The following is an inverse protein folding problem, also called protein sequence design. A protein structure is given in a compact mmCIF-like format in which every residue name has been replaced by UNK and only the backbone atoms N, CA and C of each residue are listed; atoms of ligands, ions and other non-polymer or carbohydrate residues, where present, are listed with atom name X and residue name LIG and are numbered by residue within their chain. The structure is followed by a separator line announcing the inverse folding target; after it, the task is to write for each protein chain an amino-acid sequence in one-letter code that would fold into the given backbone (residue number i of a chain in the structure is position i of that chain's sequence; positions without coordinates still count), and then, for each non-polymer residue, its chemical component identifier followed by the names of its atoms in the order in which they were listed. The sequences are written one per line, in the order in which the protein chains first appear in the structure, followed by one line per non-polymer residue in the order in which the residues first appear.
data_IF_588221620068
#
_entry.id   IF_588221620068
#
_cell.length_a   1.000
_cell.length_b   1.000
_cell.length_c   1.000
_cell.angle_alpha   90.00
_cell.angle_beta   90.00
_cell.angle_gamma   90.00
#
_symmetry.space_group_name_H-M   'P 1'
#
loop_
_entity.id
_entity.type
_entity.pdbx_description
1 polymer ?
#
# COMPACT_ATOMS: atom_id res chain seq x y z
N UNK A 1 -12.13 -31.94 -70.37
CA UNK A 1 -12.21 -30.58 -69.27
C UNK A 1 -12.65 -30.68 -67.68
N UNK A 2 -11.77 -31.32 -66.71
CA UNK A 2 -11.89 -31.86 -65.47
C UNK A 2 -11.69 -30.08 -64.92
N UNK A 3 -12.87 -29.61 -64.27
CA UNK A 3 -12.34 -28.20 -63.69
C UNK A 3 -12.19 -28.58 -62.02
N UNK A 4 -11.13 -28.46 -61.42
CA UNK A 4 -11.05 -28.81 -60.34
C UNK A 4 -11.14 -27.57 -59.48
N UNK A 5 -12.31 -27.59 -58.37
CA UNK A 5 -13.01 -26.49 -57.89
C UNK A 5 -11.32 -26.80 -56.03
N UNK A 6 -10.72 -25.30 -56.30
CA UNK A 6 -9.33 -26.00 -55.00
C UNK A 6 -10.84 -24.82 -53.99
N UNK A 7 -11.24 -25.74 -53.34
CA UNK A 7 -11.83 -24.82 -51.69
C UNK A 7 -11.15 -24.65 -50.96
N UNK A 8 -10.23 -23.17 -50.95
CA UNK A 8 -9.30 -23.04 -49.65
C UNK A 8 -10.53 -22.68 -48.72
N UNK A 9 -10.49 -23.49 -47.47
CA UNK A 9 -10.54 -23.46 -46.55
C UNK A 9 -9.87 -22.15 -45.53
N UNK A 10 -9.97 -21.04 -45.57
CA UNK A 10 -9.30 -20.14 -44.67
C UNK A 10 -10.09 -20.52 -43.53
N UNK A 11 -8.94 -21.06 -42.34
CA UNK A 11 -9.18 -21.69 -41.25
C UNK A 11 -8.99 -19.74 -40.27
N UNK A 12 -9.67 -19.03 -40.00
CA UNK A 12 -9.60 -18.19 -39.05
C UNK A 12 -9.85 -18.18 -37.73
N UNK A 13 -8.14 -18.41 -36.85
CA UNK A 13 -7.29 -18.63 -35.26
C UNK A 13 -7.76 -17.33 -35.14
N UNK A 14 -8.94 -17.62 -34.42
CA UNK A 14 -9.69 -16.41 -33.34
C UNK A 14 -8.76 -16.62 -32.13
N UNK A 15 -7.72 -15.37 -31.88
CA UNK A 15 -6.96 -15.57 -30.63
C UNK A 15 -7.21 -15.22 -29.86
N UNK A 16 -8.51 -16.01 -28.98
CA UNK A 16 -8.66 -15.57 -27.87
C UNK A 16 -7.35 -14.49 -26.77
N UNK A 17 -7.06 -13.24 -27.15
CA UNK A 17 -6.09 -13.30 -25.75
C UNK A 17 -6.66 -12.98 -24.85
N UNK A 18 -6.67 -14.05 -23.89
CA UNK A 18 -7.32 -14.05 -22.74
C UNK A 18 -6.50 -12.84 -21.78
N UNK A 19 -6.84 -11.88 -21.84
CA UNK A 19 -6.48 -10.46 -20.80
C UNK A 19 -6.23 -11.52 -19.20
N UNK A 20 -5.23 -11.61 -19.10
CA UNK A 20 -5.55 -11.78 -17.61
C UNK A 20 -5.65 -10.01 -16.94
N UNK A 21 -6.77 -9.99 -16.88
CA UNK A 21 -6.98 -8.43 -15.91
C UNK A 21 -6.44 -8.97 -14.18
N UNK A 22 -5.07 -8.87 -14.02
CA UNK A 22 -4.11 -8.80 -12.90
C UNK A 22 -5.53 -7.39 -12.17
N UNK A 23 -6.28 -8.00 -11.66
CA UNK A 23 -7.02 -6.73 -10.23
C UNK A 23 -6.27 -6.48 -9.28
N UNK A 24 -5.00 -5.47 -9.55
CA UNK A 24 -4.45 -5.23 -8.57
C UNK A 24 -5.70 -4.87 -7.48
N UNK A 25 -5.66 -6.22 -6.24
CA UNK A 25 -6.31 -5.74 -5.18
C UNK A 25 -6.27 -4.52 -4.34
N UNK A 26 -6.36 -3.12 -4.99
CA UNK A 26 -5.93 -1.93 -4.42
C UNK A 26 -6.55 -2.02 -3.32
N UNK A 27 -7.64 -3.01 -2.86
CA UNK A 27 -8.10 -2.60 -1.19
C UNK A 27 -7.43 -2.64 0.05
N UNK A 28 -7.15 -1.10 0.31
CA UNK A 28 -6.58 -0.83 1.35
C UNK A 28 -6.95 -1.27 2.76
N UNK A 29 -8.25 -1.48 2.91
CA UNK A 29 -9.03 -1.76 4.40
C UNK A 29 -8.12 -2.60 4.84
N UNK A 30 -8.28 -2.38 6.45
CA UNK A 30 -7.91 -3.70 7.64
C UNK A 30 -6.70 -2.90 8.17
N UNK A 31 -5.94 -3.92 8.73
CA UNK A 31 -4.66 -3.79 9.52
C UNK A 31 -3.70 -3.79 8.73
N UNK A 32 -2.34 -3.60 8.38
CA UNK A 32 -1.07 -3.65 7.98
C UNK A 32 0.18 -3.49 9.31
N UNK A 33 1.27 -4.05 9.56
CA UNK A 33 1.90 -3.87 10.33
C UNK A 33 3.43 -3.30 9.09
N UNK A 34 3.96 -2.55 9.98
CA UNK A 34 5.30 -2.08 9.20
C UNK A 34 6.03 -2.95 9.10
N UNK A 35 7.06 -3.23 8.22
CA UNK A 35 8.13 -3.51 8.28
C UNK A 35 9.49 -2.97 7.70
N UNK A 36 9.28 -1.46 7.15
CA UNK A 36 10.47 -1.07 6.24
C UNK A 36 9.84 0.39 6.52
N UNK A 37 11.13 1.01 6.62
CA UNK A 37 10.93 3.02 6.84
C UNK A 37 12.25 3.51 6.10
N UNK A 38 12.16 4.30 5.00
CA UNK A 38 12.84 4.73 4.45
C UNK A 38 13.59 3.40 3.73
N UNK A 39 13.36 2.73 3.64
CA UNK A 39 14.19 1.38 2.69
C UNK A 39 15.04 0.69 3.93
N UNK A 40 14.53 0.78 5.30
CA UNK A 40 15.40 0.22 6.44
C UNK A 40 14.96 -0.74 6.52
N UNK A 41 14.61 -1.96 8.00
CA UNK A 41 13.59 -2.78 8.44
C UNK A 41 13.67 -2.10 10.07
N UNK A 42 12.40 -2.18 10.27
CA UNK A 42 11.99 -1.26 11.78
C UNK A 42 13.54 -1.80 12.70
N UNK A 43 13.53 -1.21 13.22
CA UNK A 43 14.64 -2.09 14.82
C UNK A 43 12.90 -2.13 15.90
N UNK A 44 13.74 -3.11 16.40
CA UNK A 44 13.03 -3.60 18.16
C UNK A 44 12.58 -2.52 18.73
N UNK A 45 10.95 -2.07 18.53
CA UNK A 45 10.50 -1.10 19.06
C UNK A 45 9.41 -1.49 20.81
N UNK A 46 9.10 -0.95 21.43
CA UNK A 46 7.72 -1.18 22.65
C UNK A 46 6.58 -2.13 21.69
N UNK A 47 6.37 -1.45 20.72
CA UNK A 47 5.08 -1.88 19.54
C UNK A 47 5.56 -1.93 18.46
N UNK A 48 5.34 -2.68 17.62
CA UNK A 48 5.76 -3.21 16.06
C UNK A 48 4.55 -1.88 15.32
N UNK A 49 5.02 -0.77 14.84
CA UNK A 49 4.12 -0.23 14.28
C UNK A 49 3.12 -0.58 12.97
N UNK A 50 1.90 0.31 12.96
CA UNK A 50 0.78 -0.48 12.40
C UNK A 50 -0.08 0.82 11.58
N UNK A 51 -0.94 0.13 10.73
CA UNK A 51 -2.12 1.08 10.15
C UNK A 51 -3.32 0.40 9.95
N UNK A 52 -4.35 0.83 10.54
CA UNK A 52 -5.57 0.02 10.15
C UNK A 52 -6.47 1.05 9.14
N UNK A 53 -7.23 1.02 8.23
CA UNK A 53 -7.55 1.63 7.47
C UNK A 53 -8.88 1.54 7.79
N UNK A 54 -10.05 2.10 7.92
CA UNK A 54 -11.54 2.42 7.83
C UNK A 54 -11.71 2.85 6.28
N UNK A 55 -11.91 2.28 5.25
CA UNK A 55 -12.64 2.90 4.06
C UNK A 55 -13.84 3.33 4.18
N UNK A 56 -14.83 2.95 4.94
CA UNK A 56 -16.10 3.28 5.56
C UNK A 56 -16.36 4.65 5.43
N UNK A 57 -15.50 5.33 6.59
CA UNK A 57 -15.77 6.14 7.03
C UNK A 57 -14.44 7.19 6.37
N UNK A 58 -13.36 6.77 5.74
CA UNK A 58 -12.17 6.94 5.59
C UNK A 58 -11.34 7.37 6.53
N UNK A 59 -11.22 6.77 7.92
CA UNK A 59 -10.47 7.22 8.80
C UNK A 59 -9.12 5.90 8.96
N UNK A 60 -8.38 6.18 9.75
CA UNK A 60 -7.10 5.43 10.17
C UNK A 60 -6.91 5.51 11.63
N UNK A 61 -6.68 4.08 11.86
CA UNK A 61 -5.75 4.19 13.21
C UNK A 61 -4.46 3.44 13.45
N UNK A 62 -3.29 3.95 14.25
CA UNK A 62 -2.39 3.39 13.65
C UNK A 62 -1.78 3.37 15.44
N UNK A 63 -0.27 2.83 15.36
CA UNK A 63 1.00 2.76 16.49
C UNK A 63 1.68 3.11 15.81
N UNK A 64 2.64 3.69 16.62
CA UNK A 64 3.32 4.34 16.20
C UNK A 64 5.41 3.80 16.44
N UNK A 65 4.91 3.03 17.24
CA UNK A 65 6.23 2.15 17.82
C UNK A 65 6.15 2.40 19.79
N UNK A 66 5.68 3.85 19.98
CA UNK A 66 4.93 3.89 21.49
C UNK A 66 3.45 4.28 21.75
N UNK A 67 3.38 5.17 20.81
CA UNK A 67 2.09 6.17 20.87
C UNK A 67 1.18 5.72 20.07
N UNK A 68 -0.18 5.66 20.29
CA UNK A 68 -1.79 5.35 19.62
C UNK A 68 -1.96 7.01 18.56
N UNK A 69 -2.16 6.85 17.08
CA UNK A 69 -2.82 7.94 16.16
C UNK A 69 -3.57 7.49 16.06
N UNK A 70 -4.84 8.47 15.79
CA UNK A 70 -5.79 8.50 14.70
C UNK A 70 -6.53 9.55 13.81
N UNK A 71 -6.73 9.30 12.77
CA UNK A 71 -6.46 10.65 12.47
C UNK A 71 -7.90 9.74 10.62
N UNK A 72 -7.95 10.77 9.68
CA UNK A 72 -8.67 10.98 8.57
C UNK A 72 -7.79 10.49 7.41
N UNK A 73 -8.16 10.06 6.26
CA UNK A 73 -7.09 9.99 5.10
C UNK A 73 -7.87 10.28 4.36
N UNK A 74 -7.33 10.35 2.84
CA UNK A 74 -8.13 10.53 1.66
C UNK A 74 -7.35 9.33 0.11
N UNK A 75 -7.94 8.75 -0.16
CA UNK A 75 -7.04 8.53 -1.48
C UNK A 75 -8.61 8.76 -3.00
N UNK A 76 -7.72 8.78 -3.97
CA UNK A 76 -7.84 8.92 -5.20
C UNK A 76 -6.79 8.49 -5.95
N UNK A 77 -7.44 7.37 -6.88
CA UNK A 77 -7.06 6.51 -7.65
C UNK A 77 -5.91 5.56 -6.96
N UNK A 78 -4.76 6.02 -7.15
CA UNK A 78 -3.27 5.75 -6.08
C UNK A 78 -2.50 6.66 -5.78
N UNK A 79 -3.20 7.62 -5.80
CA UNK A 79 -2.77 8.64 -4.47
C UNK A 79 -3.41 8.68 -3.26
N UNK A 80 -2.40 9.04 -1.83
CA UNK A 80 -2.68 9.23 -0.43
C UNK A 80 -2.83 9.90 0.03
N UNK A 81 -3.01 10.64 1.07
CA UNK A 81 -2.80 11.86 2.45
C UNK A 81 -3.54 10.82 3.71
N UNK A 82 -2.55 11.74 3.95
CA UNK A 82 -2.90 11.65 5.94
C UNK A 82 -3.56 12.78 6.22
N UNK A 83 -4.73 13.01 6.75
CA UNK A 83 -5.23 14.26 7.49
C UNK A 83 -4.51 14.43 8.84
N UNK A 84 -4.85 15.85 9.27
CA UNK A 84 -4.63 15.91 10.50
C UNK A 84 -4.90 14.66 11.59
N UNK A 85 -4.22 14.14 12.90
CA UNK A 85 -4.41 12.90 13.71
C UNK A 85 -4.86 13.83 15.06
N UNK A 86 -4.99 12.77 16.23
CA UNK A 86 -4.70 13.10 17.26
C UNK A 86 -3.79 11.74 17.95
N UNK A 87 -2.67 12.19 18.79
CA UNK A 87 -2.36 11.13 19.06
C UNK A 87 -1.88 11.35 20.58
N UNK A 88 -1.95 10.30 21.34
CA UNK A 88 -0.92 9.93 22.63
C UNK A 88 0.37 10.79 22.60
N UNK A 89 0.96 11.15 23.90
CA UNK A 89 1.92 11.66 24.03
C UNK A 89 2.76 10.89 25.72
N UNK A 90 2.91 9.86 25.20
CA UNK A 90 3.73 8.67 26.38
C UNK A 90 5.43 8.38 25.54
N UNK A 91 5.97 8.95 26.86
CA UNK A 91 7.79 8.57 26.54
C UNK A 91 7.83 7.02 26.37
N UNK A 92 8.55 6.79 25.42
CA UNK A 92 9.49 5.31 25.66
C UNK A 92 10.79 5.16 25.60
N UNK A 93 11.58 4.08 25.15
CA UNK A 93 12.75 4.00 25.35
C UNK A 93 13.14 4.88 23.92
N UNK A 94 14.33 4.99 23.78
CA UNK A 94 15.10 5.49 22.82
C UNK A 94 14.71 4.63 21.57
N UNK A 95 15.32 3.54 21.28
CA UNK A 95 14.66 3.16 19.89
C UNK A 95 13.72 3.37 19.46
N UNK A 96 12.52 3.00 20.43
CA UNK A 96 11.24 3.26 19.76
C UNK A 96 10.89 4.99 19.62
N UNK A 97 10.86 5.79 20.37
CA UNK A 97 10.63 6.76 19.92
C UNK A 97 11.48 7.24 18.70
N UNK A 98 12.63 6.83 18.36
CA UNK A 98 13.37 7.36 17.04
C UNK A 98 12.63 6.49 15.90
N UNK A 99 12.04 4.80 16.48
CA UNK A 99 10.74 4.47 15.32
C UNK A 99 9.77 5.18 15.14
N UNK A 100 9.07 5.52 16.08
CA UNK A 100 8.02 6.59 16.42
C UNK A 100 8.04 8.09 15.18
N UNK A 101 9.35 8.73 15.34
CA UNK A 101 9.60 9.77 14.51
C UNK A 101 10.08 9.74 12.91
N UNK A 102 10.56 8.59 12.65
CA UNK A 102 10.71 8.17 11.10
C UNK A 102 9.42 7.60 10.52
N UNK A 103 8.83 7.33 11.63
CA UNK A 103 7.49 6.45 11.15
C UNK A 103 6.47 8.00 10.70
N UNK A 104 6.43 8.87 11.58
CA UNK A 104 5.71 10.27 11.28
C UNK A 104 5.85 10.58 10.58
N UNK A 105 7.55 11.05 10.28
CA UNK A 105 8.16 11.72 9.14
C UNK A 105 7.37 11.04 7.66
N UNK A 106 7.91 10.01 7.71
CA UNK A 106 7.33 9.18 6.15
C UNK A 106 6.08 9.27 5.68
N UNK A 107 4.71 9.15 7.25
CA UNK A 107 3.95 9.51 7.22
C UNK A 107 3.30 10.62 6.24
N UNK A 108 3.95 11.87 6.93
CA UNK A 108 3.77 13.17 6.15
C UNK A 108 4.47 13.70 5.00
N UNK A 109 5.04 12.51 4.73
CA UNK A 109 5.56 12.86 3.16
C UNK A 109 4.66 11.83 2.23
N UNK A 110 3.65 10.74 2.39
CA UNK A 110 3.17 9.85 2.18
C UNK A 110 2.13 10.78 0.55
N UNK A 111 2.29 9.98 -0.67
CA UNK A 111 1.82 10.72 -1.75
C UNK A 111 1.40 9.33 -2.63
N UNK A 112 1.87 8.93 -3.00
CA UNK A 112 0.99 7.83 -3.74
C UNK A 112 1.28 6.10 -2.83
N UNK A 113 0.61 5.40 -3.51
CA UNK A 113 0.56 4.13 -2.72
C UNK A 113 0.52 2.97 -4.04
N UNK A 114 0.81 1.80 -3.33
CA UNK A 114 0.47 0.74 -4.24
C UNK A 114 0.26 -0.83 -4.02
N UNK A 115 -0.13 -1.43 -3.88
CA UNK A 115 -0.36 -3.13 -2.93
C UNK A 115 0.14 -3.97 -4.39
N UNK A 116 1.09 -4.88 -4.05
CA UNK A 116 1.49 -6.17 -4.48
C UNK A 116 1.77 -6.89 -3.91
N UNK A 117 1.53 -8.34 -4.14
CA UNK A 117 1.75 -9.88 -3.50
C UNK A 117 1.36 -9.66 -1.28
N UNK A 118 0.45 -8.50 -1.16
CA UNK A 118 -0.35 -8.14 0.19
C UNK A 118 0.83 -7.49 0.87
N UNK A 119 1.59 -6.97 0.15
CA UNK A 119 2.75 -5.93 0.71
C UNK A 119 2.16 -4.63 0.13
N UNK A 120 1.69 -3.43 1.28
CA UNK A 120 1.65 -2.15 0.93
C UNK A 120 2.91 -1.43 1.00
N UNK A 121 2.86 -0.41 -0.27
CA UNK A 121 3.99 0.05 -0.37
C UNK A 121 3.30 1.71 -0.14
N UNK A 122 4.25 2.55 0.21
CA UNK A 122 3.86 4.34 0.57
C UNK A 122 4.99 5.09 -0.20
N UNK A 123 4.75 5.35 -1.25
CA UNK A 123 5.80 6.06 -1.66
C UNK A 123 5.62 8.21 -1.43
N UNK A 124 6.86 8.70 -1.58
CA UNK A 124 6.51 9.97 -1.60
C UNK A 124 6.47 10.70 -3.07
N UNK A 125 6.17 12.34 -3.28
CA UNK A 125 6.47 13.04 -4.04
C UNK A 125 6.80 12.82 -5.33
N UNK A 126 8.54 11.85 -5.29
CA UNK A 126 9.08 11.84 -5.95
C UNK A 126 9.46 10.55 -6.34
N UNK A 127 8.59 9.88 -6.14
CA UNK A 127 7.95 8.23 -6.45
C UNK A 127 9.22 7.30 -5.21
N UNK A 128 10.13 7.69 -4.41
CA UNK A 128 10.69 7.09 -3.33
C UNK A 128 9.32 6.37 -2.56
N UNK A 129 10.32 4.79 -2.36
CA UNK A 129 9.14 4.07 -1.36
C UNK A 129 9.84 4.62 0.13
N UNK A 130 8.71 4.53 0.93
CA UNK A 130 8.88 5.68 2.55
C UNK A 130 8.46 4.65 3.01
N UNK A 131 7.40 3.84 2.79
CA UNK A 131 6.80 2.58 4.26
C UNK A 131 6.56 1.54 2.87
N UNK A 132 7.09 0.67 4.12
CA UNK A 132 6.16 -0.91 3.47
C UNK A 132 5.82 -1.35 4.32
N UNK A 133 4.63 -1.87 3.98
CA UNK A 133 3.70 -2.85 5.20
C UNK A 133 2.94 -4.19 5.01
N UNK A 134 2.77 -4.89 5.89
CA UNK A 134 2.48 -6.44 5.00
C UNK A 134 1.20 -6.43 5.91
N UNK A 135 0.32 -6.92 5.08
CA UNK A 135 -1.13 -7.33 5.58
C UNK A 135 -1.50 -8.08 7.04
N UNK A 136 -1.65 -7.94 8.19
CA UNK A 136 -2.40 -8.58 9.24
C UNK A 136 -3.32 -9.90 9.29
#
# INVERSE_FOLDING_TARGET
MKFINNFIIAAALCFFATSCHNSTDNDISGKWLVKEINGKEIQQSMNIPSLTFNTEDNSYHGVTGVNILNGDFKLKDETISFGDGAMTRMMGDSISMLVEMNYLDALSKASNFNIENNILFVYDKDGNPIISLVRE
#
